data_IF_943810387769
#
_entry.id   IF_943810387769
#
_cell.length_a   1.000
_cell.length_b   1.000
_cell.length_c   1.000
_cell.angle_alpha   90.00
_cell.angle_beta   90.00
_cell.angle_gamma   90.00
#
_symmetry.space_group_name_H-M   'P 1'
#
loop_
_entity.id
_entity.type
_entity.pdbx_description
1 polymer ?
#
# COMPACT_ATOMS: atom_id res chain seq x y z
N UNK A 1 -11.20 2.60 -1.73
CA UNK A 1 -12.22 3.40 -2.87
C UNK A 1 -12.18 3.76 -3.95
N UNK A 2 -10.69 3.79 -4.60
CA UNK A 2 -10.83 3.97 -5.75
C UNK A 2 -10.31 2.33 -6.72
N UNK A 3 -9.82 1.48 -5.76
CA UNK A 3 -9.79 0.36 -5.99
C UNK A 3 -10.96 -0.56 -5.48
N UNK A 4 -11.52 -0.18 -4.74
CA UNK A 4 -13.09 -0.83 -4.76
C UNK A 4 -14.18 -1.23 -5.76
N UNK A 5 -14.29 0.32 -6.30
CA UNK A 5 -14.79 0.76 -7.48
C UNK A 5 -14.13 0.17 -8.64
N UNK A 6 -12.81 0.20 -9.02
CA UNK A 6 -12.68 0.03 -10.36
C UNK A 6 -12.81 -1.99 -10.44
N UNK A 7 -12.71 -2.68 -9.23
CA UNK A 7 -13.07 -3.60 -9.26
C UNK A 7 -14.62 -4.17 -9.37
N UNK A 8 -15.30 -3.12 -8.79
CA UNK A 8 -16.96 -3.68 -9.04
C UNK A 8 -16.94 -3.25 -10.71
N UNK A 9 -16.34 -2.26 -11.28
CA UNK A 9 -16.94 -2.36 -12.07
C UNK A 9 -16.34 -3.05 -13.60
N UNK A 10 -15.15 -3.63 -13.00
CA UNK A 10 -14.50 -4.75 -14.05
C UNK A 10 -15.17 -5.65 -13.99
N UNK A 11 -15.88 -5.92 -12.73
CA UNK A 11 -16.99 -7.28 -12.01
C UNK A 11 -18.13 -7.47 -12.89
N UNK A 12 -18.82 -5.96 -13.01
CA UNK A 12 -20.13 -5.91 -13.43
C UNK A 12 -19.81 -4.51 -14.80
N UNK A 13 -20.03 -5.30 -15.75
CA UNK A 13 -19.53 -4.35 -16.72
C UNK A 13 -20.57 -3.59 -17.59
N UNK A 14 -21.41 -3.54 -17.09
CA UNK A 14 -23.09 -3.31 -17.71
C UNK A 14 -23.91 -1.99 -16.71
N UNK A 15 -22.96 -1.82 -15.18
CA UNK A 15 -23.36 -0.87 -14.00
C UNK A 15 -23.38 0.37 -14.51
N UNK A 16 -24.00 1.29 -14.24
CA UNK A 16 -24.26 2.61 -14.46
C UNK A 16 -23.87 3.27 -12.99
N UNK A 17 -22.97 4.03 -12.39
CA UNK A 17 -22.80 5.33 -11.50
C UNK A 17 -24.07 6.14 -11.75
N UNK A 18 -24.46 6.40 -10.17
CA UNK A 18 -24.63 7.43 -10.58
C UNK A 18 -23.65 8.52 -8.89
N UNK A 19 -23.50 9.82 -9.20
CA UNK A 19 -23.17 10.14 -7.95
C UNK A 19 -23.65 11.25 -8.09
N UNK A 20 -23.70 11.42 -6.62
CA UNK A 20 -23.77 12.93 -6.07
C UNK A 20 -22.91 13.72 -5.19
N UNK A 21 -22.70 14.64 -5.29
CA UNK A 21 -21.48 15.77 -5.87
C UNK A 21 -21.51 16.62 -3.97
N UNK A 22 -19.80 16.23 -3.45
CA UNK A 22 -19.58 16.66 -2.58
C UNK A 22 -20.24 18.24 -1.93
N UNK A 23 -20.32 18.55 -0.92
CA UNK A 23 -20.97 20.18 -0.83
C UNK A 23 -19.95 21.04 -1.42
N UNK A 24 -20.72 22.14 -1.40
CA UNK A 24 -19.27 23.16 -1.22
C UNK A 24 -18.99 23.64 -0.40
N UNK A 25 -18.16 23.89 0.05
CA UNK A 25 -17.71 23.91 1.42
C UNK A 25 -17.11 25.92 0.68
N UNK A 26 -18.08 27.08 1.80
CA UNK A 26 -17.31 28.83 1.47
C UNK A 26 -15.95 28.87 2.19
N UNK A 27 -15.52 29.70 1.92
CA UNK A 27 -14.02 30.35 2.36
C UNK A 27 -14.10 31.56 2.48
N UNK A 28 -14.96 32.28 2.94
CA UNK A 28 -15.29 34.13 2.89
C UNK A 28 -15.82 33.99 0.71
N UNK A 29 -15.04 34.75 0.14
CA UNK A 29 -15.94 34.87 -1.28
C UNK A 29 -15.58 33.57 -1.91
N UNK A 30 -14.73 32.77 -1.61
CA UNK A 30 -14.11 31.51 -2.61
C UNK A 30 -15.47 30.47 -2.10
N UNK A 31 -15.28 29.47 -3.17
CA UNK A 31 -16.25 28.38 -3.24
C UNK A 31 -14.66 27.10 -3.16
N UNK A 32 -14.66 26.69 -2.12
CA UNK A 32 -13.71 25.70 -2.41
C UNK A 32 -13.94 24.11 -2.65
N UNK A 33 -13.88 23.69 -3.28
CA UNK A 33 -14.50 22.09 -3.70
C UNK A 33 -13.36 21.25 -3.21
N UNK A 34 -12.70 21.15 -2.32
CA UNK A 34 -11.67 20.28 -2.48
C UNK A 34 -11.99 18.84 -2.24
N UNK A 35 -12.83 18.25 -1.63
CA UNK A 35 -13.37 17.11 -1.89
C UNK A 35 -13.48 16.62 -3.43
N UNK A 36 -14.29 17.47 -3.94
CA UNK A 36 -14.57 16.95 -5.56
C UNK A 36 -13.44 17.27 -6.34
N UNK A 37 -12.68 17.94 -5.81
CA UNK A 37 -11.57 18.18 -6.50
C UNK A 37 -10.42 17.23 -6.47
N UNK A 38 -10.42 16.74 -5.32
CA UNK A 38 -9.35 15.54 -4.75
C UNK A 38 -10.03 14.35 -5.60
N UNK A 39 -11.47 14.26 -5.65
CA UNK A 39 -11.84 13.23 -6.95
C UNK A 39 -11.69 13.21 -8.44
N UNK A 40 -11.82 14.06 -8.40
CA UNK A 40 -11.45 14.88 -10.28
C UNK A 40 -10.01 14.15 -10.58
N UNK A 41 -8.91 14.60 -9.46
CA UNK A 41 -7.86 15.07 -9.09
C UNK A 41 -7.03 13.54 -9.59
N UNK A 42 -7.75 12.34 -8.57
CA UNK A 42 -7.39 10.94 -8.29
C UNK A 42 -7.77 10.47 -9.60
N UNK A 43 -9.03 10.77 -10.77
CA UNK A 43 -9.36 10.07 -11.67
C UNK A 43 -10.54 9.36 -11.12
N UNK A 44 -11.25 9.35 -9.80
CA UNK A 44 -12.62 8.86 -9.69
C UNK A 44 -13.60 9.10 -10.60
N UNK A 45 -14.14 10.25 -11.09
CA UNK A 45 -14.80 10.78 -12.26
C UNK A 45 -14.53 9.63 -13.26
N UNK A 46 -13.50 9.61 -13.76
CA UNK A 46 -13.10 9.28 -14.95
C UNK A 46 -13.28 7.42 -14.96
N UNK A 47 -13.38 6.70 -14.14
CA UNK A 47 -13.51 5.82 -13.46
C UNK A 47 -14.57 5.25 -13.55
N UNK A 48 -15.74 5.97 -13.24
CA UNK A 48 -17.24 6.08 -13.06
C UNK A 48 -18.02 6.17 -14.55
N UNK A 49 -17.01 6.92 -15.47
CA UNK A 49 -17.72 7.39 -16.77
C UNK A 49 -18.35 8.64 -16.60
N UNK A 50 -18.05 9.28 -15.80
CA UNK A 50 -18.66 10.89 -15.45
C UNK A 50 -17.49 12.29 -15.38
N UNK A 51 -16.52 11.55 -16.46
CA UNK A 51 -15.19 12.29 -17.08
C UNK A 51 -15.74 14.28 -17.31
N UNK A 52 -17.39 14.38 -17.84
CA UNK A 52 -17.67 15.40 -18.04
C UNK A 52 -17.46 16.35 -16.66
N UNK A 53 -17.72 15.83 -15.35
CA UNK A 53 -16.77 16.65 -14.14
C UNK A 53 -15.53 16.67 -14.32
N UNK A 54 -15.55 18.19 -14.11
CA UNK A 54 -14.10 18.66 -14.33
C UNK A 54 -14.14 19.65 -13.03
N UNK A 55 -12.65 19.57 -11.95
CA UNK A 55 -12.64 21.15 -11.33
C UNK A 55 -11.10 21.01 -11.45
N UNK A 56 -10.85 22.61 -11.76
CA UNK A 56 -9.28 22.85 -11.68
C UNK A 56 -8.92 23.53 -9.93
N UNK A 57 -8.39 22.73 -9.22
CA UNK A 57 -7.74 23.00 -7.91
C UNK A 57 -6.25 23.43 -7.98
N UNK A 58 -5.39 24.23 -7.75
CA UNK A 58 -4.15 24.54 -7.37
C UNK A 58 -3.77 23.82 -5.81
N UNK A 59 -4.77 23.57 -4.59
CA UNK A 59 -4.73 23.55 -3.57
C UNK A 59 -4.13 22.71 -3.32
N UNK A 60 -2.91 22.73 -2.36
CA UNK A 60 -1.69 21.38 -2.26
C UNK A 60 -2.61 20.59 -1.84
N UNK A 61 -3.25 20.24 -1.23
CA UNK A 61 -4.25 19.28 -0.44
C UNK A 61 -4.81 18.16 -1.39
N UNK A 62 -4.89 19.01 -3.08
CA UNK A 62 -5.72 18.72 -3.90
C UNK A 62 -4.34 17.77 -4.45
N UNK A 63 -3.45 18.78 -5.03
CA UNK A 63 -2.19 18.40 -6.13
C UNK A 63 -0.87 17.52 -5.89
N UNK A 64 -1.20 17.37 -4.00
CA UNK A 64 0.02 16.38 -3.84
C UNK A 64 -0.28 14.83 -3.59
N UNK A 65 -1.55 14.76 -4.84
CA UNK A 65 -1.26 12.97 -4.93
C UNK A 65 -1.14 12.86 -6.16
N UNK A 66 -0.59 11.56 -6.25
CA UNK A 66 -0.08 10.65 -7.84
C UNK A 66 -0.64 9.05 -7.69
N UNK A 67 -1.10 9.19 -8.75
CA UNK A 67 -2.04 7.59 -8.59
C UNK A 67 -1.52 6.77 -9.45
N UNK A 68 -1.67 5.60 -9.58
CA UNK A 68 -0.94 4.50 -10.28
C UNK A 68 -1.73 2.79 -10.30
N UNK A 69 -1.47 2.41 -11.36
CA UNK A 69 -2.22 0.89 -11.09
C UNK A 69 -1.17 -0.08 -11.69
N UNK A 70 -1.78 -1.13 -11.76
CA UNK A 70 -1.30 -2.38 -12.89
C UNK A 70 -1.58 -3.59 -12.73
N UNK A 71 -1.78 -5.02 -13.42
CA UNK A 71 -2.33 -5.78 -13.27
C UNK A 71 -0.81 -6.42 -13.56
N UNK A 72 0.44 -6.52 -13.45
CA UNK A 72 1.45 -6.93 -13.94
C UNK A 72 2.57 -6.63 -12.71
N UNK A 73 3.69 -6.88 -12.43
CA UNK A 73 4.65 -6.49 -11.98
C UNK A 73 5.70 -5.73 -12.23
N UNK A 74 5.31 -5.07 -13.86
CA UNK A 74 6.33 -3.80 -14.46
C UNK A 74 6.50 -2.90 -13.47
N UNK A 75 7.39 -2.49 -12.68
CA UNK A 75 7.49 -2.09 -11.65
C UNK A 75 7.83 -0.02 -12.83
N UNK A 76 8.06 -0.47 -13.78
CA UNK A 76 8.08 0.68 -15.08
C UNK A 76 7.34 2.46 -13.94
N UNK A 77 6.10 2.13 -14.14
CA UNK A 77 4.79 2.63 -13.74
C UNK A 77 5.22 3.35 -11.97
N UNK A 78 5.72 2.41 -11.19
CA UNK A 78 5.77 2.70 -9.90
C UNK A 78 7.16 3.67 -9.96
N UNK A 79 8.07 3.02 -10.43
CA UNK A 79 9.57 3.58 -10.76
C UNK A 79 9.19 4.84 -11.06
N UNK A 80 8.54 5.46 -12.16
CA UNK A 80 8.18 6.68 -12.58
C UNK A 80 7.69 7.70 -11.09
N UNK A 81 6.71 6.92 -10.37
CA UNK A 81 6.63 7.38 -9.47
C UNK A 81 7.14 8.23 -8.52
N UNK A 82 7.83 7.20 -7.51
CA UNK A 82 9.09 7.06 -6.78
C UNK A 82 10.17 8.31 -7.64
N UNK A 83 10.42 8.07 -8.74
CA UNK A 83 11.26 9.38 -9.34
C UNK A 83 11.42 10.69 -9.27
N UNK A 84 10.03 10.91 -9.44
CA UNK A 84 9.41 12.48 -9.14
C UNK A 84 9.56 12.88 -7.37
N UNK A 85 10.04 12.17 -6.92
CA UNK A 85 10.02 12.42 -5.18
C UNK A 85 12.02 12.47 -5.43
N UNK A 86 12.85 12.40 -5.91
CA UNK A 86 13.91 12.66 -6.26
C UNK A 86 14.45 14.64 -5.40
N UNK A 87 13.45 15.36 -5.89
CA UNK A 87 13.50 16.98 -5.36
C UNK A 87 13.51 16.86 -3.81
N UNK A 88 12.44 15.81 -3.17
CA UNK A 88 12.55 15.85 -1.52
C UNK A 88 13.74 15.55 -0.93
N UNK A 89 14.81 15.14 -1.15
CA UNK A 89 16.07 14.99 -0.99
C UNK A 89 16.14 13.35 -0.11
N UNK A 90 15.30 12.59 -0.91
CA UNK A 90 14.90 11.14 -0.47
C UNK A 90 15.51 10.17 -0.87
N UNK A 91 16.37 8.94 -0.74
CA UNK A 91 16.58 7.80 -0.45
C UNK A 91 16.01 6.69 -1.85
N UNK A 92 15.35 7.72 -3.01
CA UNK A 92 14.43 7.11 -3.94
C UNK A 92 14.75 5.75 -4.40
N UNK A 93 15.82 5.07 -5.07
CA UNK A 93 16.68 3.84 -5.23
C UNK A 93 16.39 2.72 -4.11
N UNK A 94 16.32 3.42 -3.00
CA UNK A 94 15.77 2.33 -1.99
C UNK A 94 14.43 1.96 -1.47
N UNK A 95 13.59 3.22 -1.87
CA UNK A 95 12.24 3.92 -1.34
C UNK A 95 11.61 2.47 -2.95
N UNK A 96 12.03 2.60 -3.81
CA UNK A 96 11.62 2.03 -4.80
C UNK A 96 12.06 0.56 -4.79
N UNK A 97 12.86 0.25 -4.24
CA UNK A 97 13.66 -1.28 -3.55
C UNK A 97 12.33 -2.10 -3.25
N UNK A 98 11.99 -1.10 -1.93
CA UNK A 98 10.61 -1.98 -0.66
C UNK A 98 9.28 -1.61 -1.32
N UNK A 99 9.07 -0.85 -2.38
CA UNK A 99 7.34 -0.79 -2.73
C UNK A 99 7.64 -1.75 -4.09
N UNK A 100 8.46 -1.93 -4.94
CA UNK A 100 8.64 -3.20 -5.85
C UNK A 100 8.39 -4.28 -4.86
N UNK A 101 8.73 -4.72 -3.90
CA UNK A 101 8.63 -5.80 -3.32
C UNK A 101 7.26 -5.85 -3.27
N UNK A 102 6.02 -5.02 -2.16
CA UNK A 102 4.83 -5.06 -2.21
C UNK A 102 4.40 -4.91 -3.77
N UNK A 103 4.72 -4.74 -4.73
CA UNK A 103 3.76 -4.19 -6.13
C UNK A 103 4.33 -6.17 -6.53
N UNK A 104 5.69 -6.83 -5.96
CA UNK A 104 5.56 -8.01 -6.20
C UNK A 104 4.96 -9.20 -5.50
N UNK A 105 4.21 -8.63 -4.25
CA UNK A 105 3.37 -9.86 -3.19
C UNK A 105 2.18 -9.40 -3.86
N UNK A 106 1.62 -8.55 -4.21
CA UNK A 106 0.53 -8.18 -5.22
C UNK A 106 0.57 -9.17 -5.65
N UNK A 107 1.18 -9.41 -7.32
CA UNK A 107 1.38 -9.85 -8.25
C UNK A 107 1.12 -11.55 -7.69
N UNK A 108 2.29 -11.78 -7.39
CA UNK A 108 2.34 -13.38 -7.12
C UNK A 108 1.85 -13.97 -6.03
N UNK A 109 1.61 -12.99 -4.82
CA UNK A 109 0.52 -13.53 -3.89
C UNK A 109 -0.54 -13.46 -3.46
N UNK A 110 -0.85 -12.26 -3.48
CA UNK A 110 -2.30 -11.69 -3.42
C UNK A 110 -3.87 -12.46 -3.83
N UNK A 111 -3.32 -12.72 -5.34
CA UNK A 111 -4.53 -13.76 -6.04
C UNK A 111 -4.01 -14.57 -6.40
N UNK A 112 -3.24 -15.36 -5.57
CA UNK A 112 -2.66 -17.13 -5.48
C UNK A 112 -3.88 -17.88 -5.97
N UNK A 113 -3.88 -19.10 -7.04
CA UNK A 113 -4.65 -19.90 -7.39
C UNK A 113 -4.93 -20.97 -6.22
N UNK A 114 -4.02 -20.99 -5.23
CA UNK A 114 -3.66 -22.08 -4.25
C UNK A 114 -5.09 -21.63 -3.09
N UNK A 115 -5.50 -20.90 -3.09
CA UNK A 115 -6.69 -20.22 -2.49
C UNK A 115 -7.89 -19.79 -3.13
N UNK A 116 -9.46 -21.19 -2.97
CA UNK A 116 -10.23 -21.06 -3.68
C UNK A 116 -11.00 -19.59 -2.91
N UNK A 117 -11.20 -18.58 -3.84
CA UNK A 117 -11.68 -16.99 -2.95
C UNK A 117 -13.87 -17.59 -2.70
N UNK A 118 -14.60 -16.99 -2.10
CA UNK A 118 -15.83 -16.86 -2.04
C UNK A 118 -16.21 -16.61 -3.43
N UNK A 119 -15.65 -15.41 -4.03
CA UNK A 119 -16.51 -14.67 -5.24
C UNK A 119 -15.19 -14.95 -5.92
N UNK A 120 -15.03 -15.61 -7.27
CA UNK A 120 -13.50 -15.12 -8.21
C UNK A 120 -13.26 -13.66 -8.44
N UNK A 121 -12.18 -13.50 -8.64
CA UNK A 121 -10.90 -12.37 -8.79
C UNK A 121 -11.04 -12.28 -10.30
N UNK A 122 -12.12 -11.23 -10.89
CA UNK A 122 -12.41 -10.88 -11.93
C UNK A 122 -11.08 -9.56 -12.47
N UNK A 123 -10.46 -9.16 -11.62
CA UNK A 123 -9.52 -7.93 -11.86
C UNK A 123 -8.46 -8.59 -10.53
N UNK A 124 -7.29 -8.76 -11.10
CA UNK A 124 -6.12 -8.88 -10.47
C UNK A 124 -5.23 -7.93 -10.51
N UNK A 125 -5.11 -6.67 -9.47
CA UNK A 125 -4.44 -5.66 -9.74
C UNK A 125 -4.04 -4.75 -8.83
N UNK A 126 -2.93 -4.40 -8.47
CA UNK A 126 -2.40 -3.45 -6.94
C UNK A 126 -2.59 -1.75 -7.62
N UNK A 127 -2.73 -0.99 -6.65
CA UNK A 127 -2.82 0.49 -6.34
C UNK A 127 -1.63 0.85 -5.98
N UNK A 128 -1.39 1.85 -6.51
CA UNK A 128 -0.27 2.65 -5.81
C UNK A 128 -0.77 4.08 -5.76
N UNK A 129 -0.58 4.38 -4.27
CA UNK A 129 -0.59 5.80 -4.14
C UNK A 129 0.53 6.73 -3.60
N UNK A 130 0.94 8.28 -4.30
CA UNK A 130 1.99 9.03 -3.93
C UNK A 130 2.08 10.27 -3.09
N UNK A 131 1.44 11.01 -1.96
CA UNK A 131 1.06 12.19 -1.29
C UNK A 131 2.39 12.90 -1.11
N UNK A 132 2.34 13.90 -1.42
CA UNK A 132 3.59 14.97 -0.79
C UNK A 132 2.78 16.13 0.40
N UNK A 133 2.92 16.58 1.18
CA UNK A 133 1.94 16.63 1.90
C UNK A 133 2.35 17.31 3.32
N UNK A 134 2.61 18.50 3.84
CA UNK A 134 2.91 18.53 5.27
C UNK A 134 4.00 17.91 5.94
N UNK A 135 5.75 18.35 4.69
CA UNK A 135 6.86 17.35 5.36
C UNK A 135 7.13 16.12 5.31
N UNK A 136 5.89 15.86 4.64
CA UNK A 136 5.45 14.16 4.61
C UNK A 136 5.58 13.65 3.41
N UNK A 137 6.02 12.82 3.22
CA UNK A 137 5.72 12.14 1.88
C UNK A 137 5.12 10.09 2.52
N UNK A 138 3.87 9.92 1.57
CA UNK A 138 3.08 9.12 2.30
C UNK A 138 3.19 8.37 0.96
N UNK A 139 3.27 6.93 1.09
CA UNK A 139 3.24 6.17 -0.11
C UNK A 139 2.50 5.01 0.35
N UNK A 140 1.04 4.45 -0.35
CA UNK A 140 0.31 3.29 -0.30
C UNK A 140 0.56 2.92 -1.29
N UNK A 141 0.37 1.54 -1.09
CA UNK A 141 0.48 0.28 -1.87
C UNK A 141 -0.63 -0.34 -1.56
N UNK A 142 -2.05 -1.31 -2.37
CA UNK A 142 -2.46 -2.10 -2.17
C UNK A 142 -3.66 -2.67 -3.32
N UNK A 143 -3.56 -4.14 -2.54
CA UNK A 143 -4.53 -5.20 -3.29
C UNK A 143 -5.81 -4.88 -2.90
N UNK A 144 -6.58 -6.23 -3.84
CA UNK A 144 -7.84 -6.73 -3.04
C UNK A 144 -7.76 -8.21 -3.42
N UNK A 145 -6.81 -8.77 -2.72
CA UNK A 145 -6.72 -9.93 -2.88
C UNK A 145 -6.92 -11.32 -1.86
N UNK A 146 -6.66 -12.07 -1.52
CA UNK A 146 -7.08 -13.12 -0.09
C UNK A 146 -6.42 -12.22 0.97
N UNK A 147 -5.34 -11.17 1.22
CA UNK A 147 -4.73 -10.88 2.08
C UNK A 147 -3.64 -11.61 2.95
N UNK A 148 -2.23 -11.03 3.31
CA UNK A 148 -1.24 -11.64 3.79
C UNK A 148 -1.66 -12.47 5.07
N UNK A 149 -2.43 -12.29 5.76
CA UNK A 149 -3.16 -13.82 7.17
C UNK A 149 -3.68 -15.05 6.60
N UNK A 150 -4.19 -15.15 4.92
CA UNK A 150 -4.30 -16.02 4.26
C UNK A 150 -3.56 -16.90 3.26
N UNK A 151 -2.56 -15.80 2.75
CA UNK A 151 -2.06 -16.29 1.82
C UNK A 151 -0.51 -16.54 2.39
N UNK A 152 0.07 -16.49 3.55
CA UNK A 152 1.53 -16.77 4.14
C UNK A 152 1.39 -18.02 3.83
N UNK A 153 0.68 -19.13 4.44
CA UNK A 153 0.67 -20.57 4.55
C UNK A 153 1.22 -21.47 3.43
N UNK A 154 0.63 -20.85 2.18
CA UNK A 154 0.19 -21.32 0.59
C UNK A 154 1.14 -20.97 0.11
N UNK A 155 2.31 -19.56 0.69
CA UNK A 155 3.21 -19.21 -0.55
C UNK A 155 4.43 -19.61 0.51
N UNK A 156 4.61 -19.74 1.47
CA UNK A 156 5.70 -19.85 2.21
C UNK A 156 6.17 -21.57 2.42
N UNK A 157 7.41 -21.94 2.96
CA UNK A 157 7.64 -23.32 3.22
C UNK A 157 7.19 -23.96 4.81
N UNK A 158 7.22 -24.87 5.31
CA UNK A 158 6.25 -25.12 6.49
C UNK A 158 7.90 -25.13 7.29
N UNK A 159 8.89 -25.46 6.88
CA UNK A 159 10.26 -25.20 8.19
C UNK A 159 10.36 -23.74 8.28
N UNK A 160 10.26 -23.50 6.64
CA UNK A 160 10.26 -21.55 7.16
C UNK A 160 9.68 -20.78 8.47
N UNK A 161 8.14 -21.41 8.35
CA UNK A 161 7.26 -21.02 8.98
C UNK A 161 7.35 -20.72 10.95
N UNK A 162 7.79 -22.70 10.41
CA UNK A 162 8.46 -23.05 11.99
C UNK A 162 9.11 -22.50 12.83
N UNK A 163 10.70 -22.03 11.95
CA UNK A 163 11.66 -21.01 12.68
C UNK A 163 11.16 -19.97 12.95
N UNK A 164 10.19 -19.12 12.18
CA UNK A 164 9.30 -17.90 12.47
C UNK A 164 8.78 -17.77 13.79
N UNK A 165 7.43 -19.05 13.71
CA UNK A 165 7.04 -19.17 15.23
C UNK A 165 7.89 -19.18 16.14
N UNK A 166 8.98 -19.65 16.27
CA UNK A 166 9.91 -20.11 17.41
C UNK A 166 10.47 -18.93 17.91
N UNK A 167 10.73 -18.11 16.83
CA UNK A 167 11.08 -16.35 16.85
C UNK A 167 10.66 -15.52 17.54
N UNK A 168 9.36 -15.90 17.40
CA UNK A 168 7.93 -15.21 18.05
C UNK A 168 7.42 -15.65 19.30
N UNK A 169 8.14 -16.66 19.70
CA UNK A 169 7.88 -17.51 20.76
C UNK A 169 6.50 -18.31 20.93
N UNK A 170 6.07 -18.91 19.77
CA UNK A 170 4.58 -19.04 19.27
C UNK A 170 5.48 -20.72 18.84
N UNK A 171 4.23 -21.84 19.10
CA UNK A 171 4.09 -22.55 19.36
C UNK A 171 3.25 -24.05 18.13
N UNK A 172 2.62 -22.52 17.92
CA UNK A 172 1.92 -22.72 16.58
C UNK A 172 1.50 -21.87 15.64
N UNK A 173 1.06 -22.24 14.55
CA UNK A 173 0.30 -21.02 13.71
C UNK A 173 -0.70 -20.03 15.01
N UNK A 174 0.03 -18.44 14.70
CA UNK A 174 -1.29 -18.12 15.45
C UNK A 174 -2.90 -17.54 14.99
N UNK A 175 -3.59 -17.40 15.50
CA UNK A 175 -5.17 -16.81 14.91
C UNK A 175 -4.67 -15.49 14.29
N UNK A 176 -4.43 -14.87 14.84
CA UNK A 176 -4.22 -13.59 14.64
C UNK A 176 -3.58 -12.59 13.30
N UNK A 177 -4.58 -12.08 12.77
CA UNK A 177 -4.34 -11.72 11.78
C UNK A 177 -2.95 -10.69 11.62
N UNK A 178 -2.51 -9.85 12.37
CA UNK A 178 -1.58 -8.83 13.17
C UNK A 178 -0.10 -9.38 13.32
N UNK A 179 -0.76 -10.72 13.88
CA UNK A 179 0.52 -11.99 14.19
C UNK A 179 1.05 -12.70 12.56
N UNK A 180 0.45 -12.91 12.17
CA UNK A 180 0.72 -13.12 10.92
C UNK A 180 1.50 -12.28 9.81
N UNK A 181 0.66 -10.87 9.97
CA UNK A 181 1.27 -9.96 8.84
C UNK A 181 2.74 -9.65 9.70
N UNK A 182 2.87 -9.51 10.94
CA UNK A 182 4.31 -9.51 11.70
C UNK A 182 5.13 -11.01 10.61
N UNK A 183 4.99 -11.30 11.19
CA UNK A 183 5.72 -13.02 10.75
C UNK A 183 5.86 -13.10 8.93
N UNK A 184 5.51 -12.52 8.70
CA UNK A 184 5.75 -11.79 6.93
C UNK A 184 6.64 -11.42 6.44
N UNK A 185 6.47 -10.27 7.64
CA UNK A 185 8.03 -9.46 7.29
C UNK A 185 9.18 -10.35 7.64
N UNK A 186 9.45 -11.52 8.54
CA UNK A 186 10.54 -11.92 8.95
C UNK A 186 10.83 -13.22 8.24
N UNK A 187 10.38 -13.54 7.17
CA UNK A 187 10.44 -14.39 6.10
C UNK A 187 11.71 -14.37 4.91
N UNK A 188 12.01 -13.01 4.40
CA UNK A 188 12.93 -12.40 3.64
C UNK A 188 14.38 -12.69 5.15
N UNK A 189 14.18 -12.06 6.10
CA UNK A 189 15.36 -12.19 7.03
C UNK A 189 15.38 -13.57 7.43
N UNK A 190 15.17 -14.43 7.90
CA UNK A 190 14.86 -16.09 8.13
C UNK A 190 15.10 -16.60 6.91
N UNK A 191 15.04 -16.73 5.94
CA UNK A 191 15.86 -16.74 4.03
C UNK A 191 17.26 -16.54 4.18
N UNK A 192 17.26 -15.28 4.54
CA UNK A 192 19.11 -15.00 3.75
C UNK A 192 19.31 -15.09 5.14
N UNK A 193 19.40 -15.18 6.17
CA UNK A 193 20.50 -15.99 6.97
C UNK A 193 20.61 -17.66 7.27
N UNK A 194 19.99 -18.09 6.01
CA UNK A 194 20.24 -19.64 6.27
C UNK A 194 21.28 -19.85 4.70
N UNK A 195 21.32 -18.95 3.88
CA UNK A 195 22.34 -18.55 3.02
C UNK A 195 23.16 -17.87 3.61
N UNK A 196 24.54 -17.79 3.87
CA UNK A 196 25.56 -17.04 4.09
C UNK A 196 25.73 -16.08 2.24
N UNK A 197 25.03 -15.06 2.51
CA UNK A 197 26.01 -13.90 1.55
C UNK A 197 25.30 -12.59 1.71
N UNK A 198 26.17 -11.64 2.14
CA UNK A 198 25.84 -10.23 2.02
C UNK A 198 25.32 -9.84 0.54
N UNK A 199 24.19 -9.88 0.20
CA UNK A 199 23.82 -8.58 -0.74
C UNK A 199 22.27 -8.16 -0.21
N UNK A 200 21.84 -7.52 0.37
CA UNK A 200 20.66 -6.98 0.75
C UNK A 200 19.52 -7.30 -0.09
N UNK A 201 18.90 -7.74 -0.45
CA UNK A 201 17.56 -8.05 -0.74
C UNK A 201 16.73 -6.92 -0.38
N UNK A 202 16.50 -6.28 -0.50
CA UNK A 202 14.99 -5.51 0.08
C UNK A 202 13.88 -5.78 0.39
N UNK A 203 13.37 -5.92 1.58
CA UNK A 203 12.61 -6.33 2.46
C UNK A 203 11.15 -4.64 2.54
N UNK A 204 9.81 -4.82 2.71
CA UNK A 204 9.09 -3.81 2.56
C UNK A 204 10.15 -2.97 4.23
N UNK A 205 10.48 -3.61 5.16
CA UNK A 205 11.15 -2.52 5.77
C UNK A 205 12.24 -2.27 5.75
N UNK A 206 13.39 -2.95 4.87
CA UNK A 206 14.20 -2.22 4.60
C UNK A 206 14.36 -0.93 4.37
N UNK A 207 13.52 0.29 3.74
CA UNK A 207 13.65 1.43 3.36
C UNK A 207 13.68 2.31 5.24
N UNK A 208 12.95 1.72 5.97
CA UNK A 208 12.60 2.29 7.22
C UNK A 208 13.66 2.13 8.32
N UNK A 209 14.54 0.74 7.93
CA UNK A 209 15.23 1.20 8.80
C UNK A 209 16.83 1.47 8.28
N UNK A 210 16.94 2.50 7.28
CA UNK A 210 17.62 3.29 6.58
C UNK A 210 17.89 4.66 6.31
N UNK A 211 15.88 4.81 7.18
CA UNK A 211 15.63 6.21 7.19
C UNK A 211 15.32 6.61 8.17
N UNK A 212 15.53 7.55 9.22
CA UNK A 212 15.37 7.84 10.40
C UNK A 212 14.07 8.45 10.41
N UNK A 213 13.06 8.07 11.23
CA UNK A 213 11.63 8.83 11.65
C UNK A 213 10.69 8.55 10.44
N UNK A 214 11.16 8.00 9.50
CA UNK A 214 10.41 6.94 8.88
C UNK A 214 9.76 6.31 9.25
N UNK A 215 8.25 5.47 8.58
CA UNK A 215 7.50 4.19 9.28
C UNK A 215 6.82 3.92 8.59
N UNK A 216 7.03 2.30 8.63
CA UNK A 216 5.52 1.63 7.67
C UNK A 216 4.60 1.19 8.75
N UNK A 217 3.43 0.81 8.00
CA UNK A 217 2.07 0.33 8.51
C UNK A 217 1.52 -0.40 7.16
N UNK A 218 1.32 -2.20 7.62
CA UNK A 218 0.66 -2.90 6.97
C UNK A 218 -0.74 -3.59 7.60
N UNK A 219 -1.58 -2.99 6.77
CA UNK A 219 -2.76 -3.55 6.93
C UNK A 219 -3.32 -4.41 6.26
N UNK A 220 -4.33 -5.62 6.43
CA UNK A 220 -3.99 -6.47 6.05
C UNK A 220 -5.09 -7.87 6.54
N UNK A 221 -6.54 -7.57 5.88
CA UNK A 221 -7.76 -8.52 6.57
C UNK A 221 -7.80 -7.42 7.55
N UNK A 222 -8.23 -7.84 8.88
CA UNK A 222 -8.32 -7.49 10.44
C UNK A 222 -7.00 -7.13 10.62
N UNK A 223 -5.67 -7.18 10.39
CA UNK A 223 -4.47 -7.08 11.13
C UNK A 223 -4.25 -5.77 10.76
N UNK A 224 -3.43 -5.21 11.52
CA UNK A 224 -2.49 -3.96 11.46
C UNK A 224 -1.62 -4.77 12.17
N UNK A 225 -0.57 -3.95 11.14
CA UNK A 225 1.01 -4.21 12.05
C UNK A 225 1.92 -2.87 11.42
N UNK A 226 2.78 -2.41 12.68
CA UNK A 226 3.12 -0.78 12.28
C UNK A 226 4.68 -1.31 12.78
N UNK A 227 5.33 -0.50 12.05
CA UNK A 227 6.81 -0.97 12.21
C UNK A 227 7.72 0.67 12.01
N UNK A 228 8.62 0.96 12.67
CA UNK A 228 9.42 2.14 12.90
C UNK A 228 10.81 2.32 12.93
N UNK A 229 11.50 0.71 12.64
CA UNK A 229 13.13 0.57 12.73
C UNK A 229 12.99 -0.45 14.27
N UNK A 230 14.30 -1.25 14.05
CA UNK A 230 14.59 -2.34 14.66
C UNK A 230 14.37 -2.28 16.28
N UNK A 231 14.50 -1.24 16.77
CA UNK A 231 14.93 -0.73 18.16
C UNK A 231 13.35 0.30 18.94
N UNK A 232 12.56 0.20 17.94
CA UNK A 232 11.58 1.34 18.25
C UNK A 232 10.14 -0.39 18.37
N UNK A 233 8.82 0.31 19.49
CA UNK A 233 8.21 -0.46 19.76
C UNK A 233 7.48 -0.57 17.90
N UNK A 234 7.14 -1.87 18.22
CA UNK A 234 6.29 -2.39 16.66
C UNK A 234 4.74 -2.99 17.47
N UNK A 235 3.30 -1.72 17.21
CA UNK A 235 2.82 -2.17 18.05
C UNK A 235 1.73 -3.00 16.86
N UNK A 236 1.28 -3.79 17.21
CA UNK A 236 0.04 -4.45 16.12
C UNK A 236 -1.33 -5.34 17.45
N UNK A 237 -2.27 -5.20 16.07
CA UNK A 237 -3.55 -5.36 16.91
C UNK A 237 -4.72 -5.92 15.43
N UNK A 238 -5.66 -6.11 16.33
CA UNK A 238 -6.88 -6.63 14.94
C UNK A 238 -7.99 -5.80 15.08
N UNK A 239 -8.13 -5.37 13.82
CA UNK A 239 -9.51 -4.20 14.10
C UNK A 239 -10.26 -5.03 13.89
N UNK A 240 -11.73 -4.47 13.82
CA UNK A 240 -13.35 -5.11 14.06
C UNK A 240 -13.57 -5.37 13.07
N UNK A 241 -13.54 -4.76 11.74
CA UNK A 241 -13.58 -5.22 10.46
C UNK A 241 -12.12 -4.97 9.36
N UNK A 242 -12.90 -5.82 8.48
CA UNK A 242 -11.29 -6.54 7.46
C UNK A 242 -11.43 -5.42 6.28
N UNK A 243 -10.09 -5.43 5.99
CA UNK A 243 -9.92 -4.51 4.81
C UNK A 243 -10.06 -5.00 3.35
N UNK A 244 -10.22 -6.39 3.25
CA UNK A 244 -10.63 -7.54 2.61
C UNK A 244 -9.32 -7.54 1.31
N UNK A 245 -8.03 -7.87 1.49
CA UNK A 245 -7.32 -7.17 1.08
C UNK A 245 -5.72 -6.77 1.65
N UNK A 246 -4.77 -6.04 0.99
CA UNK A 246 -3.76 -5.37 1.92
C UNK A 246 -3.18 -3.99 1.37
N UNK A 247 -3.04 -3.37 2.40
CA UNK A 247 -2.42 -1.97 2.16
C UNK A 247 -1.34 -2.23 2.83
N UNK A 248 -0.32 -1.37 2.07
CA UNK A 248 1.21 -1.55 2.76
C UNK A 248 1.30 0.74 2.44
N UNK A 249 1.63 1.00 3.57
CA UNK A 249 2.12 2.08 3.95
C UNK A 249 3.44 2.67 4.34
N UNK A 250 3.78 3.70 3.95
CA UNK A 250 5.63 3.89 4.40
C UNK A 250 5.12 5.76 3.96
N UNK A 251 4.99 6.16 5.39
CA UNK A 251 5.12 7.69 5.63
C UNK A 251 6.77 7.84 6.34
N UNK A 252 7.33 9.29 5.18
CA UNK A 252 8.79 9.36 5.13
C UNK A 252 8.76 10.89 5.29
N UNK A 253 9.44 11.13 6.28
CA UNK A 253 9.95 12.55 6.72
C UNK A 253 10.43 13.21 5.64
N UNK A 254 10.58 14.40 5.00
CA UNK A 254 11.26 15.46 3.94
C UNK A 254 11.06 16.22 4.89
N UNK A 255 12.65 17.22 4.10
CA UNK A 255 13.07 18.35 4.89
C UNK A 255 12.90 19.04 3.27
N UNK A 256 12.21 20.32 2.87
CA UNK A 256 11.70 20.99 1.72
C UNK A 256 13.04 21.91 1.33
N UNK A 257 13.83 21.32 0.70
CA UNK A 257 14.87 21.54 -0.04
C UNK A 257 15.12 23.18 -0.26
N UNK A 258 14.08 23.58 -1.17
CA UNK A 258 13.52 25.01 -1.81
C UNK A 258 13.18 25.98 -0.14
N UNK A 259 13.29 25.51 1.16
CA UNK A 259 12.91 26.47 1.91
C UNK A 259 14.29 26.80 2.65
N UNK A 260 15.28 26.38 2.15
CA UNK A 260 16.64 26.48 2.90
C UNK A 260 17.16 27.80 1.70
#
# INVERSE_FOLDING_TARGET
>A
MVATVDNIKSQYKGIKFKVTRPPNRRQGHESLNLVDSVLDHIGFYKLIDHEHIKRRCNAKSVTCWSYAYGDNASGEIAAKLIQNLSSYGIKTNKLYRSCFEAVANACEHAYTDKIVPDTPFKLKRWWFFVGVLNDKITVLICDLGHGIPNTLEVTQDESLLTKIWKKLHLSSKPSEDCTLIRASTMVKETRTKEVYRGKGGADVKTFVDETENSSLIIFSNKGTYRYQGKDKPSPAYDNSLSTGGTIIEWTIPYTDMEKQ
#
